data_IF_680173863100
#
_entry.id   IF_680173863100
#
_cell.length_a   1.000
_cell.length_b   1.000
_cell.length_c   1.000
_cell.angle_alpha   90.00
_cell.angle_beta   90.00
_cell.angle_gamma   90.00
#
_symmetry.space_group_name_H-M   'P 1'
#
loop_
_entity.id
_entity.type
_entity.pdbx_description
1 polymer ?
#
# COMPACT_ATOMS: atom_id res chain seq x y z
N UNK A 1 -22.18 -23.09 -14.50
CA UNK A 1 -21.65 -23.23 -15.14
C UNK A 1 -20.60 -21.82 -14.47
N UNK A 2 -19.46 -22.25 -13.47
CA UNK A 2 -18.38 -20.87 -12.95
C UNK A 2 -17.39 -20.88 -14.09
N UNK A 3 -17.81 -19.66 -14.80
CA UNK A 3 -16.45 -18.89 -15.62
C UNK A 3 -15.34 -18.73 -15.02
N UNK A 4 -14.55 -19.52 -14.82
CA UNK A 4 -13.40 -19.09 -14.16
C UNK A 4 -12.81 -18.02 -15.05
N UNK A 5 -12.92 -16.61 -14.57
CA UNK A 5 -12.16 -15.56 -14.89
C UNK A 5 -10.69 -16.05 -14.93
N UNK A 6 -10.46 -15.27 -16.10
CA UNK A 6 -8.31 -15.66 -16.00
C UNK A 6 -7.95 -14.31 -15.53
N UNK A 7 -7.72 -14.02 -14.38
CA UNK A 7 -6.74 -12.47 -14.34
C UNK A 7 -4.94 -12.48 -15.15
N UNK A 8 -5.50 -11.82 -15.56
CA UNK A 8 -3.52 -11.86 -16.33
C UNK A 8 -2.64 -11.51 -15.25
N UNK A 9 -1.32 -12.04 -15.16
CA UNK A 9 -0.20 -11.90 -14.51
C UNK A 9 1.19 -11.48 -15.52
N UNK A 10 0.92 -10.81 -16.36
CA UNK A 10 1.23 -9.30 -16.74
C UNK A 10 1.86 -8.46 -16.61
N UNK A 11 2.79 -7.95 -16.16
CA UNK A 11 2.97 -6.70 -15.04
C UNK A 11 3.96 -5.21 -15.99
N UNK A 12 3.67 -4.26 -16.19
CA UNK A 12 4.67 -3.03 -15.95
C UNK A 12 5.28 -2.96 -15.38
N UNK A 13 6.40 -2.84 -15.31
CA UNK A 13 7.42 -2.44 -13.64
C UNK A 13 8.74 -2.04 -13.79
N UNK A 14 9.13 -0.96 -14.47
CA UNK A 14 10.21 -0.58 -14.95
C UNK A 14 11.29 -0.43 -13.97
N UNK A 15 11.03 -1.12 -12.55
CA UNK A 15 12.07 -1.24 -11.11
C UNK A 15 12.25 -2.54 -10.77
N UNK A 16 13.85 -2.23 -11.00
CA UNK A 16 14.45 -3.78 -10.27
C UNK A 16 13.85 -4.17 -8.41
N UNK A 17 13.37 -5.47 -8.43
CA UNK A 17 13.36 -5.89 -7.23
C UNK A 17 14.73 -6.03 -6.21
N UNK A 18 14.60 -5.81 -5.20
CA UNK A 18 15.42 -5.92 -4.33
C UNK A 18 15.32 -6.39 -3.57
N UNK A 19 16.07 -7.22 -2.33
CA UNK A 19 15.16 -8.41 -1.39
C UNK A 19 16.71 -7.42 0.11
N UNK A 20 15.65 -7.89 1.30
CA UNK A 20 17.06 -7.58 2.73
C UNK A 20 17.89 -8.73 3.10
N UNK A 21 18.44 -9.12 3.23
CA UNK A 21 19.43 -10.41 3.75
C UNK A 21 19.36 -10.74 5.13
N UNK A 22 18.46 -9.70 5.79
CA UNK A 22 18.29 -10.10 7.30
C UNK A 22 16.27 -10.68 7.01
N UNK A 23 15.88 -11.15 6.30
CA UNK A 23 14.79 -11.71 5.44
C UNK A 23 14.34 -12.77 6.65
N UNK A 24 15.30 -13.80 6.58
CA UNK A 24 15.20 -14.88 7.71
C UNK A 24 14.72 -14.54 9.10
N UNK A 25 15.79 -13.44 9.54
CA UNK A 25 15.91 -13.10 10.84
C UNK A 25 14.79 -12.35 11.36
N UNK A 26 14.48 -11.80 10.41
CA UNK A 26 12.87 -10.74 10.50
C UNK A 26 11.93 -12.13 10.17
N UNK A 27 11.62 -13.04 9.45
CA UNK A 27 10.79 -13.88 9.79
C UNK A 27 10.70 -14.50 10.93
N UNK A 28 11.16 -15.05 11.11
CA UNK A 28 11.47 -15.53 13.05
C UNK A 28 10.95 -14.88 13.45
N UNK A 29 12.03 -13.55 13.89
CA UNK A 29 11.47 -12.72 15.20
C UNK A 29 10.16 -12.15 15.00
N UNK A 30 9.44 -12.16 13.74
CA UNK A 30 8.10 -11.74 13.17
C UNK A 30 6.88 -12.56 13.76
N UNK A 31 7.17 -13.37 13.39
CA UNK A 31 6.41 -14.82 13.49
C UNK A 31 6.83 -14.83 15.58
N UNK A 32 7.33 -14.75 16.00
CA UNK A 32 7.45 -14.72 17.72
C UNK A 32 7.26 -13.23 18.42
N UNK A 33 6.74 -12.34 17.56
CA UNK A 33 6.10 -11.05 18.21
C UNK A 33 5.27 -11.23 17.94
N UNK A 34 4.37 -11.72 17.05
CA UNK A 34 2.83 -12.19 16.57
C UNK A 34 2.40 -12.95 17.51
N UNK A 35 3.07 -14.30 18.10
CA UNK A 35 2.69 -14.78 19.07
C UNK A 35 2.51 -14.58 20.41
N UNK A 36 3.27 -13.56 20.50
CA UNK A 36 3.32 -12.95 22.14
C UNK A 36 2.20 -11.91 22.37
N UNK A 37 1.61 -11.64 21.27
CA UNK A 37 0.41 -10.71 21.79
C UNK A 37 -0.80 -11.82 20.90
N UNK A 38 -0.68 -12.83 21.00
CA UNK A 38 -1.73 -13.90 20.58
C UNK A 38 -2.66 -13.76 19.64
N UNK A 39 -1.88 -13.11 18.39
CA UNK A 39 -2.74 -12.50 17.08
C UNK A 39 -2.48 -14.30 16.03
N UNK A 40 -1.51 -15.17 16.64
CA UNK A 40 -1.49 -16.28 15.92
C UNK A 40 -2.59 -17.22 16.08
N UNK A 41 -3.50 -17.29 15.97
CA UNK A 41 -5.01 -18.09 15.99
C UNK A 41 -6.15 -17.61 14.94
N UNK A 42 -6.40 -18.93 14.34
CA UNK A 42 -5.68 -19.80 14.09
C UNK A 42 -4.32 -19.84 13.64
N UNK A 43 -3.64 -21.05 13.54
CA UNK A 43 -2.30 -21.04 13.11
C UNK A 43 -1.84 -20.25 11.78
N UNK A 44 -2.56 -20.70 10.65
CA UNK A 44 -2.22 -19.58 9.75
C UNK A 44 -2.08 -18.08 9.35
N UNK A 45 -3.00 -17.44 10.67
CA UNK A 45 -2.56 -16.08 11.20
C UNK A 45 -1.27 -15.81 11.46
N UNK A 46 -0.09 -16.26 11.99
CA UNK A 46 0.81 -16.35 12.48
C UNK A 46 1.68 -16.07 11.28
N UNK A 47 1.44 -17.48 9.94
CA UNK A 47 2.18 -16.94 8.38
C UNK A 47 1.69 -15.71 8.37
N UNK A 48 0.23 -15.08 8.11
CA UNK A 48 -0.64 -14.14 7.39
C UNK A 48 0.28 -12.56 8.22
N UNK A 49 0.06 -12.75 9.19
CA UNK A 49 0.49 -11.72 9.84
C UNK A 49 2.04 -11.44 10.49
N UNK A 50 2.89 -12.47 11.15
CA UNK A 50 4.22 -12.59 11.34
C UNK A 50 4.84 -12.69 9.90
N UNK A 51 4.88 -13.67 9.21
CA UNK A 51 5.29 -14.11 7.84
C UNK A 51 5.14 -13.55 6.82
N UNK A 52 4.03 -12.41 7.00
CA UNK A 52 3.19 -11.84 6.15
C UNK A 52 4.30 -10.18 6.41
N UNK A 53 4.23 -9.88 6.97
CA UNK A 53 4.73 -8.52 7.60
C UNK A 53 6.43 -8.42 7.62
N UNK A 54 7.14 -9.76 8.10
CA UNK A 54 8.38 -9.63 6.93
C UNK A 54 9.03 -9.93 6.02
N UNK A 55 8.17 -10.62 5.05
CA UNK A 55 7.96 -10.32 3.50
C UNK A 55 7.67 -9.07 3.33
N UNK A 56 7.00 -8.30 3.49
CA UNK A 56 6.55 -6.64 3.49
C UNK A 56 7.72 -6.22 3.50
N UNK A 57 8.47 -6.29 4.52
CA UNK A 57 9.65 -5.28 4.72
C UNK A 57 10.65 -5.97 4.45
N UNK A 58 10.99 -6.84 3.74
CA UNK A 58 12.26 -7.66 3.02
C UNK A 58 12.56 -6.88 1.96
N UNK A 59 10.96 -6.67 1.24
CA UNK A 59 10.72 -6.56 -0.38
C UNK A 59 10.56 -5.12 -0.36
N UNK A 60 9.89 -4.45 -0.05
CA UNK A 60 9.59 -2.86 0.09
C UNK A 60 10.16 -1.86 0.86
N UNK A 61 10.58 -2.49 2.11
CA UNK A 61 11.86 -1.64 2.87
C UNK A 61 13.33 -2.27 2.85
N UNK A 62 13.97 -3.05 1.90
CA UNK A 62 15.12 -3.74 1.51
C UNK A 62 16.62 -3.14 2.62
N UNK A 63 16.42 -1.80 2.56
CA UNK A 63 17.22 -0.55 3.21
C UNK A 63 16.91 -0.68 4.50
N UNK A 64 16.08 -1.16 4.76
CA UNK A 64 15.44 -0.79 6.46
C UNK A 64 16.45 -2.23 7.48
N UNK A 65 17.68 -1.67 8.10
CA UNK A 65 18.03 -2.66 8.38
C UNK A 65 18.12 -2.99 10.13
N UNK A 66 18.71 -4.23 10.95
CA UNK A 66 18.95 -4.15 12.26
C UNK A 66 17.85 -4.30 13.24
N UNK A 67 17.71 -3.04 14.16
CA UNK A 67 16.37 -2.87 14.75
C UNK A 67 15.35 -2.20 14.03
N UNK A 68 15.86 -1.29 13.61
CA UNK A 68 14.87 -0.32 12.32
C UNK A 68 13.90 -1.61 11.40
N UNK A 69 14.72 -2.22 11.04
CA UNK A 69 14.00 -3.34 9.92
C UNK A 69 13.17 -4.39 11.17
N UNK A 70 13.99 -4.70 12.41
CA UNK A 70 12.80 -5.24 12.60
C UNK A 70 11.75 -4.60 13.12
N UNK A 71 11.67 -3.76 13.91
CA UNK A 71 10.91 -2.54 14.50
C UNK A 71 9.67 -2.74 13.17
N UNK A 72 10.26 -2.49 11.81
CA UNK A 72 9.09 -2.34 10.88
C UNK A 72 8.21 -3.12 10.57
N UNK A 73 9.25 -4.49 10.38
CA UNK A 73 8.53 -5.82 10.20
C UNK A 73 7.35 -6.08 11.33
N UNK A 74 7.57 -6.21 12.54
CA UNK A 74 6.91 -6.52 13.17
C UNK A 74 5.71 -4.90 13.59
N UNK A 75 6.07 -4.17 13.42
CA UNK A 75 4.44 -3.25 12.79
C UNK A 75 3.83 -3.23 11.72
N UNK A 76 4.59 -4.03 10.37
CA UNK A 76 3.96 -4.64 9.41
C UNK A 76 3.14 -5.58 9.78
N UNK A 77 3.48 -6.76 10.39
CA UNK A 77 2.67 -7.67 11.05
C UNK A 77 1.31 -7.22 11.73
N UNK A 78 1.23 -6.13 12.72
CA UNK A 78 0.32 -5.12 13.19
C UNK A 78 -0.47 -4.75 11.87
N UNK A 79 0.13 -3.91 11.33
CA UNK A 79 -0.89 -3.04 10.28
C UNK A 79 -1.83 -4.19 9.35
N UNK A 80 -1.22 -5.21 9.27
CA UNK A 80 -2.11 -6.89 8.91
C UNK A 80 -3.03 -6.85 9.79
N UNK A 81 -2.85 -7.01 10.48
CA UNK A 81 -4.19 -7.17 11.59
C UNK A 81 -5.00 -6.16 11.98
N UNK A 82 -4.59 -4.78 11.98
CA UNK A 82 -5.85 -3.44 12.07
C UNK A 82 -6.19 -3.72 10.87
N UNK A 83 -5.73 -3.60 9.85
CA UNK A 83 -6.36 -3.80 8.20
C UNK A 83 -7.98 -4.92 8.08
N UNK A 84 -7.37 -5.89 9.01
CA UNK A 84 -8.31 -7.27 8.31
C UNK A 84 -9.34 -6.97 9.82
N UNK A 85 -9.08 -5.78 10.92
CA UNK A 85 -10.60 -5.75 11.57
C UNK A 85 -11.62 -5.06 11.00
N UNK A 86 -11.23 -3.85 9.68
CA UNK A 86 -12.31 -3.53 8.91
C UNK A 86 -13.35 -4.48 7.90
N UNK A 87 -12.84 -5.65 7.81
CA UNK A 87 -13.71 -6.91 7.41
C UNK A 87 -13.48 -7.84 8.24
N UNK A 88 -14.25 -7.96 10.05
CA UNK A 88 -14.04 -8.56 11.05
C UNK A 88 -14.44 -9.87 10.29
N UNK A 89 -13.49 -11.06 10.84
CA UNK A 89 -13.90 -12.21 10.00
C UNK A 89 -14.90 -12.85 11.25
N UNK A 90 -15.38 -12.55 12.07
CA UNK A 90 -16.52 -12.78 12.71
C UNK A 90 -18.29 -11.87 12.11
N UNK A 91 -18.99 -12.24 11.78
CA UNK A 91 -19.84 -11.50 11.27
C UNK A 91 -20.77 -10.66 12.68
N UNK A 92 -20.93 -11.05 14.03
CA UNK A 92 -21.19 -10.40 15.25
C UNK A 92 -20.34 -9.56 15.67
N UNK A 93 -19.14 -9.33 15.24
CA UNK A 93 -18.37 -8.20 16.31
C UNK A 93 -19.46 -6.47 15.57
N UNK A 94 -19.69 -6.10 16.72
CA UNK A 94 -20.48 -4.53 16.49
C UNK A 94 -19.26 -3.54 15.53
N UNK A 95 -19.97 -2.87 14.67
CA UNK A 95 -19.47 -1.75 14.24
C UNK A 95 -18.73 -0.42 14.61
N UNK A 96 -19.04 -0.31 15.57
CA UNK A 96 -18.55 0.63 17.25
C UNK A 96 -17.32 0.34 17.72
N UNK A 97 -17.22 -0.87 17.89
CA UNK A 97 -16.19 -1.86 18.44
C UNK A 97 -14.88 -1.46 17.69
N UNK A 98 -15.57 -1.37 15.95
CA UNK A 98 -14.03 -1.67 15.22
C UNK A 98 -13.75 -0.10 14.81
N UNK A 99 -14.63 0.88 14.92
CA UNK A 99 -14.48 2.32 14.80
C UNK A 99 -13.76 2.71 16.16
N UNK A 100 -13.87 2.49 17.69
CA UNK A 100 -13.42 2.57 18.47
C UNK A 100 -12.07 1.74 18.71
N UNK A 101 -11.69 0.89 18.59
CA UNK A 101 -10.75 0.11 17.99
C UNK A 101 -9.36 1.05 17.17
N UNK A 102 -9.87 1.20 15.80
CA UNK A 102 -9.00 2.31 14.83
C UNK A 102 -8.99 3.21 15.97
N UNK A 103 -10.25 4.35 16.23
CA UNK A 103 -9.70 5.45 16.94
C UNK A 103 -8.43 5.35 17.98
N UNK A 104 -8.47 3.99 18.87
CA UNK A 104 -8.05 4.05 19.63
C UNK A 104 -6.27 3.96 19.22
N UNK A 105 -6.10 3.59 18.85
CA UNK A 105 -4.60 3.55 17.60
C UNK A 105 -4.38 4.67 16.79
N UNK A 106 -5.31 5.77 16.63
CA UNK A 106 -4.98 6.75 15.96
C UNK A 106 -4.43 7.70 17.18
N UNK A 107 -5.09 7.13 18.41
CA UNK A 107 -4.74 7.98 19.78
C UNK A 107 -3.48 7.77 19.93
N UNK A 108 -2.77 6.18 20.09
CA UNK A 108 -1.41 6.07 20.10
C UNK A 108 -0.71 6.72 19.18
N UNK A 109 -1.00 7.07 18.29
CA UNK A 109 -0.13 8.13 17.03
C UNK A 109 0.13 9.06 17.46
N UNK A 110 -1.03 9.92 18.14
CA UNK A 110 -1.16 11.28 18.73
C UNK A 110 -0.28 11.63 19.80
N UNK A 111 0.37 10.39 20.64
CA UNK A 111 0.58 10.22 22.14
C UNK A 111 1.75 9.98 22.20
N UNK A 112 2.27 9.06 20.99
CA UNK A 112 4.01 9.21 20.55
C UNK A 112 3.91 7.76 21.60
N UNK A 113 2.48 6.94 21.43
CA UNK A 113 3.13 5.68 22.04
C UNK A 113 2.43 5.51 23.40
N UNK A 114 1.48 6.49 24.04
CA UNK A 114 1.28 6.70 25.61
C UNK A 114 -0.28 5.50 25.17
N UNK A 115 -0.65 4.87 26.19
CA UNK A 115 -1.59 3.90 26.33
C UNK A 115 -2.41 4.65 26.77
N UNK A 116 -3.68 4.38 26.42
CA UNK A 116 -5.08 4.55 26.86
C UNK A 116 -5.44 4.02 27.72
N UNK A 117 -6.09 4.20 28.63
CA UNK A 117 -7.20 3.21 29.78
C UNK A 117 -8.00 2.06 29.09
N UNK A 118 -7.97 1.16 29.67
CA UNK A 118 -8.99 0.32 28.89
C UNK A 118 -8.50 -0.26 27.36
N UNK A 119 -7.61 -1.01 26.98
CA UNK A 119 -7.03 -1.72 25.49
C UNK A 119 -7.37 -3.60 25.05
N UNK A 120 -7.32 -3.16 23.64
CA UNK A 120 -7.36 -4.50 23.39
C UNK A 120 -5.74 -4.93 23.10
N UNK A 121 -5.70 -5.84 23.02
CA UNK A 121 -4.67 -6.71 22.50
C UNK A 121 -3.65 -5.89 21.71
N UNK A 122 -4.75 -5.60 20.13
CA UNK A 122 -4.35 -4.66 19.13
C UNK A 122 -3.49 -3.82 19.39
N UNK A 123 -4.45 -2.69 20.63
CA UNK A 123 -3.83 -0.82 21.11
C UNK A 123 -2.71 -1.32 21.96
N UNK A 124 -2.33 -2.56 22.65
CA UNK A 124 -1.37 -2.73 23.14
C UNK A 124 -0.10 -3.21 22.23
N UNK A 125 -0.48 -3.61 21.49
CA UNK A 125 0.60 -3.84 20.11
C UNK A 125 0.81 -3.07 19.59
N UNK A 126 0.04 -1.97 19.13
CA UNK A 126 -0.06 -0.64 18.32
C UNK A 126 1.82 0.02 19.01
N UNK A 127 1.04 0.42 20.32
CA UNK A 127 1.84 1.06 21.45
C UNK A 127 3.02 0.75 21.61
N UNK A 128 3.38 -0.45 21.88
CA UNK A 128 4.82 -1.26 21.72
C UNK A 128 5.34 -1.51 20.61
N UNK A 129 4.90 -1.40 19.29
CA UNK A 129 5.59 -1.15 17.48
C UNK A 129 5.94 0.19 17.47
N UNK A 130 5.28 1.49 17.87
CA UNK A 130 5.21 2.98 17.63
C UNK A 130 6.14 3.32 18.76
N UNK A 131 6.38 2.53 20.26
CA UNK A 131 7.84 2.91 20.87
C UNK A 131 8.93 2.60 20.64
N UNK A 132 9.03 1.41 19.40
CA UNK A 132 9.92 0.75 18.95
C UNK A 132 10.32 1.72 17.85
N UNK A 133 9.65 1.75 16.85
CA UNK A 133 9.88 2.75 16.25
C UNK A 133 10.04 4.13 16.35
N UNK A 134 10.31 5.07 17.50
CA UNK A 134 10.46 6.26 17.83
C UNK A 134 11.87 5.85 18.73
N UNK A 135 12.21 4.78 18.78
CA UNK A 135 13.89 4.70 19.31
C UNK A 135 14.69 4.67 17.80
N UNK A 136 13.92 4.50 17.18
CA UNK A 136 14.94 4.42 15.51
C UNK A 136 15.07 5.53 14.97
N UNK A 137 13.68 6.42 14.99
CA UNK A 137 13.77 7.56 14.34
C UNK A 137 13.94 8.80 14.65
N UNK A 138 14.40 9.56 13.59
CA UNK A 138 14.85 11.09 14.55
C UNK A 138 13.47 11.55 15.39
N UNK A 139 13.17 12.48 16.09
CA UNK A 139 11.75 13.31 16.58
C UNK A 139 10.86 13.90 15.54
N UNK A 140 11.74 14.45 14.53
CA UNK A 140 11.11 15.28 13.33
C UNK A 140 10.28 13.76 12.52
N UNK A 141 11.41 12.82 12.25
CA UNK A 141 10.80 12.02 11.47
C UNK A 141 9.59 11.25 12.01
N UNK A 142 9.70 10.77 13.30
CA UNK A 142 8.36 10.28 14.20
C UNK A 142 7.58 10.90 14.24
N UNK A 143 7.41 12.40 14.32
CA UNK A 143 6.41 12.99 14.09
C UNK A 143 5.41 13.18 12.57
N UNK A 144 6.35 12.45 11.96
CA UNK A 144 6.14 12.87 10.02
C UNK A 144 5.33 11.42 10.23
N UNK A 145 6.19 9.95 10.72
CA UNK A 145 5.71 9.15 10.58
C UNK A 145 4.13 8.36 11.45
N UNK A 146 4.01 9.26 12.39
CA UNK A 146 2.95 8.84 13.31
C UNK A 146 1.78 10.18 12.82
N UNK A 147 2.27 10.91 11.66
CA UNK A 147 0.83 11.58 11.40
C UNK A 147 0.48 10.74 9.96
N UNK A 148 1.07 10.27 9.41
CA UNK A 148 0.72 9.68 8.07
C UNK A 148 0.16 8.21 8.35
N UNK A 149 0.67 7.59 9.46
CA UNK A 149 0.19 6.57 10.31
C UNK A 149 -1.31 6.63 10.55
N UNK A 150 -1.80 8.14 11.17
CA UNK A 150 -2.74 8.39 11.89
C UNK A 150 -4.00 8.58 10.57
N UNK A 151 -3.69 9.22 9.75
CA UNK A 151 -4.16 9.52 8.09
C UNK A 151 -4.74 8.24 7.58
N UNK A 152 -3.66 7.20 7.44
CA UNK A 152 -4.12 5.83 7.16
C UNK A 152 -5.47 5.23 7.71
N UNK A 153 -5.05 4.97 9.15
CA UNK A 153 -5.87 4.82 10.04
C UNK A 153 -7.34 5.46 9.92
N UNK A 154 -7.54 6.33 10.06
CA UNK A 154 -8.66 7.72 9.64
C UNK A 154 -9.13 7.42 8.77
N UNK A 155 -8.32 7.28 7.39
CA UNK A 155 -8.92 6.47 6.13
C UNK A 155 -9.51 5.38 5.98
N UNK A 156 -9.15 4.26 7.17
CA UNK A 156 -9.97 3.17 6.90
C UNK A 156 -11.14 3.14 7.58
N UNK A 157 -11.60 4.39 8.39
CA UNK A 157 -13.04 5.03 8.48
C UNK A 157 -13.65 5.16 7.84
N UNK A 158 -13.70 5.14 6.49
CA UNK A 158 -14.57 5.83 5.11
C UNK A 158 -14.69 4.47 4.89
N UNK A 159 -13.87 2.88 4.66
CA UNK A 159 -13.96 1.82 4.20
C UNK A 159 -15.37 1.42 5.06
N UNK A 160 -14.77 1.45 6.39
CA UNK A 160 -15.64 1.02 7.71
C UNK A 160 -17.23 1.40 7.58
N UNK A 161 -17.50 2.62 7.39
CA UNK A 161 -18.61 3.15 7.05
C UNK A 161 -19.30 2.98 5.60
N UNK A 162 -18.50 2.91 4.34
CA UNK A 162 -19.12 2.77 3.18
C UNK A 162 -19.48 0.62 3.02
N UNK A 163 -18.93 -0.29 4.31
CA UNK A 163 -19.28 -1.53 4.26
C UNK A 163 -20.82 -1.63 5.18
N UNK A 164 -20.83 -0.57 6.20
CA UNK A 164 -21.68 -0.44 6.76
C UNK A 164 -23.07 -0.60 6.02
N UNK A 165 -22.99 0.57 4.96
CA UNK A 165 -24.18 1.01 4.55
C UNK A 165 -24.59 0.38 3.08
N UNK A 166 -23.47 -1.31 2.98
CA UNK A 166 -23.90 -1.85 1.60
C UNK A 166 -23.36 -0.98 0.28
N UNK A 167 -22.47 0.06 0.83
CA UNK A 167 -22.70 1.19 -0.44
C UNK A 167 -21.04 0.80 -1.11
N UNK A 168 -21.21 0.37 -2.46
CA UNK A 168 -19.97 0.16 -3.76
C UNK A 168 -19.94 0.96 -4.13
N UNK A 169 -18.62 1.56 -4.03
CA UNK A 169 -18.11 2.90 -4.66
C UNK A 169 -17.81 3.19 -6.11
N UNK A 170 -18.23 3.78 -7.11
CA UNK A 170 -17.70 3.96 -8.60
C UNK A 170 -16.69 4.57 -8.40
N UNK A 171 -15.63 4.79 -9.78
CA UNK A 171 -14.33 4.78 -9.85
C UNK A 171 -13.85 5.78 -8.98
N UNK A 172 -13.76 6.77 -9.25
CA UNK A 172 -13.45 8.23 -8.47
C UNK A 172 -13.64 8.05 -7.04
N UNK A 173 -14.80 7.65 -6.49
CA UNK A 173 -14.86 7.38 -5.26
C UNK A 173 -13.77 6.86 -4.62
N UNK A 174 -13.90 5.44 -5.22
CA UNK A 174 -13.52 4.52 -4.62
C UNK A 174 -11.64 4.61 -4.84
N UNK A 175 -11.36 5.69 -5.95
CA UNK A 175 -9.50 5.84 -5.64
C UNK A 175 -9.40 7.09 -4.72
N UNK A 176 -10.35 8.04 -4.67
CA UNK A 176 -10.31 9.00 -3.10
C UNK A 176 -10.53 8.22 -1.96
N UNK A 177 -11.41 7.32 -1.39
CA UNK A 177 -10.69 6.49 -0.32
C UNK A 177 -9.61 5.45 -0.69
N UNK A 178 -8.87 4.98 -1.47
CA UNK A 178 -8.32 3.78 -1.21
C UNK A 178 -6.73 4.35 -1.41
N UNK A 179 -6.32 5.39 -1.66
CA UNK A 179 -5.44 6.04 -1.94
C UNK A 179 -5.23 6.46 -0.47
N UNK A 180 -5.96 6.46 0.63
CA UNK A 180 -5.90 6.58 1.77
C UNK A 180 -5.62 5.34 2.43
N UNK A 181 -6.85 4.53 2.47
CA UNK A 181 -7.09 3.60 2.99
C UNK A 181 -6.23 1.84 2.41
N UNK A 182 -5.49 2.03 1.74
CA UNK A 182 -4.32 1.29 0.67
C UNK A 182 -2.92 1.82 1.62
N UNK A 183 -2.86 2.65 2.91
CA UNK A 183 -1.95 3.43 2.95
C UNK A 183 -1.02 3.98 2.06
N UNK A 184 -0.88 4.52 0.98
CA UNK A 184 -0.34 5.17 0.12
C UNK A 184 0.41 6.41 1.59
N UNK A 185 -0.31 6.87 2.46
CA UNK A 185 0.45 8.24 2.86
C UNK A 185 1.52 7.46 3.82
N UNK A 186 0.64 6.56 4.85
CA UNK A 186 1.64 5.68 6.02
C UNK A 186 2.84 5.33 4.84
N UNK A 187 2.72 4.66 3.72
CA UNK A 187 3.93 4.57 3.09
C UNK A 187 5.11 5.42 2.70
N UNK A 188 4.80 6.86 2.37
CA UNK A 188 5.78 7.61 2.32
C UNK A 188 6.12 8.20 3.69
N UNK A 189 5.07 7.65 5.05
CA UNK A 189 6.03 7.77 6.12
C UNK A 189 6.96 7.13 6.20
N UNK A 190 6.96 5.68 6.30
CA UNK A 190 7.85 4.87 6.19
C UNK A 190 9.43 5.29 5.46
N UNK A 191 9.36 5.91 4.08
CA UNK A 191 10.21 6.02 3.47
C UNK A 191 10.74 7.14 3.68
N UNK A 192 10.28 8.05 4.29
CA UNK A 192 10.84 9.53 5.06
C UNK A 192 11.69 8.96 6.49
N UNK A 193 11.04 8.05 7.40
CA UNK A 193 11.83 7.57 8.86
C UNK A 193 12.90 6.75 8.03
N UNK A 194 12.51 5.88 7.34
CA UNK A 194 13.97 5.02 7.20
C UNK A 194 14.84 5.14 5.90
N UNK A 195 14.67 6.97 5.05
CA UNK A 195 15.92 6.83 4.30
C UNK A 195 16.91 7.28 4.55
N UNK A 196 17.04 7.27 6.00
CA UNK A 196 18.41 7.96 6.24
C UNK A 196 18.74 9.11 6.03
N UNK A 197 18.01 10.60 5.59
CA UNK A 197 18.25 11.47 4.83
C UNK A 197 17.60 12.47 5.28
N UNK A 198 18.19 13.59 5.31
CA UNK A 198 17.12 15.27 6.13
C UNK A 198 16.72 15.91 4.78
N UNK A 199 16.08 14.89 3.92
CA UNK A 199 15.11 15.95 2.83
C UNK A 199 14.12 16.96 3.13
N UNK A 200 14.75 17.81 2.86
CA UNK A 200 14.06 19.16 3.24
C UNK A 200 12.35 19.13 2.80
N UNK A 201 11.72 19.62 3.55
CA UNK A 201 9.92 19.51 3.63
C UNK A 201 9.57 20.48 2.27
N UNK A 202 10.59 21.58 2.05
CA UNK A 202 9.97 22.30 0.56
C UNK A 202 10.45 21.91 -0.38
N UNK A 203 11.27 20.60 -0.59
CA UNK A 203 11.83 19.69 -1.37
C UNK A 203 10.71 18.44 -1.82
N UNK A 204 10.45 18.00 -0.72
CA UNK A 204 9.69 16.64 -0.60
C UNK A 204 7.63 17.33 -1.17
N UNK A 205 7.64 18.45 -0.49
CA UNK A 205 6.35 18.96 -0.55
C UNK A 205 5.92 19.76 -1.94
N UNK A 206 6.49 19.69 -3.03
CA UNK A 206 6.05 20.28 -3.99
C UNK A 206 5.06 19.59 -4.86
N UNK A 207 4.15 19.86 -5.42
CA UNK A 207 3.06 19.27 -5.79
C UNK A 207 3.56 18.49 -7.14
N UNK A 208 4.65 18.32 -7.53
CA UNK A 208 5.56 17.37 -8.62
C UNK A 208 5.83 16.25 -7.76
N UNK A 209 6.27 16.32 -6.83
CA UNK A 209 6.92 15.52 -6.52
C UNK A 209 5.74 14.43 -5.20
N UNK A 210 4.97 15.17 -4.75
CA UNK A 210 3.89 14.68 -4.05
C UNK A 210 2.98 13.60 -5.32
N UNK A 211 3.00 14.28 -6.37
CA UNK A 211 2.00 13.28 -7.55
C UNK A 211 2.54 12.23 -7.84
N UNK A 212 4.29 12.47 -7.98
CA UNK A 212 4.87 11.24 -8.84
C UNK A 212 4.50 9.95 -7.33
N UNK A 213 4.96 10.85 -6.08
CA UNK A 213 4.79 8.99 -4.97
C UNK A 213 3.71 8.85 -4.93
N UNK A 214 2.76 9.97 -4.94
CA UNK A 214 1.34 9.22 -4.45
C UNK A 214 1.03 8.09 -6.27
N UNK A 215 1.30 8.59 -7.29
CA UNK A 215 1.17 7.93 -8.69
C UNK A 215 1.67 6.57 -8.63
N UNK A 216 3.13 6.61 -8.18
CA UNK A 216 4.43 5.53 -7.66
C UNK A 216 3.17 4.32 -6.90
N UNK A 217 2.88 5.12 -5.77
CA UNK A 217 2.64 4.41 -4.59
C UNK A 217 0.83 3.67 -4.77
N UNK A 218 0.31 4.66 -5.58
CA UNK A 218 -0.98 4.13 -6.00
C UNK A 218 -1.61 3.17 -7.20
N UNK A 219 0.01 2.87 -7.83
CA UNK A 219 -0.27 1.70 -8.98
C UNK A 219 -0.08 0.20 -8.26
N UNK A 220 1.27 0.48 -7.24
CA UNK A 220 1.10 -0.67 -6.53
C UNK A 220 -0.06 -0.91 -5.76
N UNK A 221 -0.93 -0.18 -5.03
CA UNK A 221 -2.13 -0.22 -4.70
C UNK A 221 -2.97 -1.13 -5.49
N UNK A 222 -3.03 -0.50 -6.64
CA UNK A 222 -3.91 -1.34 -7.60
C UNK A 222 -3.59 -2.89 -8.37
N UNK A 223 -1.97 -3.21 -7.49
CA UNK A 223 -1.97 -4.16 -8.44
C UNK A 223 -2.50 -4.93 -7.12
N UNK A 224 -2.51 -4.72 -5.90
CA UNK A 224 -3.22 -5.77 -4.34
C UNK A 224 -4.77 -5.80 -5.31
N UNK A 225 -5.35 -5.11 -5.42
CA UNK A 225 -6.52 -5.44 -6.16
C UNK A 225 -6.68 -6.74 -6.79
N UNK A 226 -5.78 -6.63 -8.23
CA UNK A 226 -5.45 -7.78 -8.89
C UNK A 226 -4.80 -8.72 -7.95
N UNK A 227 -4.24 -9.00 -7.08
CA UNK A 227 -3.71 -10.50 -6.44
C UNK A 227 -5.26 -10.52 -5.55
N UNK A 228 -6.04 -9.11 -5.09
CA UNK A 228 -6.92 -9.75 -3.88
C UNK A 228 -8.12 -10.35 -4.84
N UNK A 229 -8.18 -10.17 -5.90
CA UNK A 229 -9.04 -10.93 -7.02
C UNK A 229 -8.95 -12.44 -7.03
N UNK A 230 -7.49 -12.51 -7.12
CA UNK A 230 -7.33 -14.29 -7.38
C UNK A 230 -7.57 -14.68 -6.12
N UNK A 231 -7.59 -13.85 -5.05
CA UNK A 231 -7.46 -14.91 -3.74
C UNK A 231 -9.14 -14.77 -3.18
N UNK A 232 -9.69 -13.94 -3.65
CA UNK A 232 -11.05 -13.76 -2.66
C UNK A 232 -12.47 -14.44 -3.60
N UNK A 233 -12.58 -15.90 -3.65
CA UNK A 233 -13.42 -16.57 -4.07
C UNK A 233 -14.69 -16.72 -2.63
N UNK A 234 -15.02 -15.77 -2.07
CA UNK A 234 -16.16 -15.81 -1.10
C UNK A 234 -16.68 -14.58 -0.61
N UNK A 235 -15.83 -13.61 -0.56
CA UNK A 235 -16.28 -12.14 0.77
C UNK A 235 -15.55 -10.86 -0.27
N UNK A 236 -15.42 -10.48 -1.16
CA UNK A 236 -15.21 -9.39 -1.90
C UNK A 236 -15.13 -8.01 -1.23
N UNK A 237 -13.66 -7.44 -1.14
CA UNK A 237 -13.31 -6.18 -0.87
C UNK A 237 -13.98 -5.52 -1.81
N UNK A 238 -14.16 -4.16 -2.42
CA UNK A 238 -13.98 -3.26 -2.92
C UNK A 238 -13.05 -3.41 -3.71
N UNK A 239 -13.10 -3.08 -5.04
CA UNK A 239 -11.57 -2.86 -5.71
C UNK A 239 -11.56 -2.05 -7.24
N UNK A 240 -10.80 -1.91 -8.17
CA UNK A 240 -10.94 -1.12 -9.12
C UNK A 240 -11.86 -1.94 -9.82
N UNK A 241 -11.82 -2.96 -10.42
CA UNK A 241 -12.44 -3.66 -11.14
C UNK A 241 -14.43 -3.71 -10.99
N UNK A 242 -14.72 -4.14 -9.61
CA UNK A 242 -15.86 -3.42 -8.89
C UNK A 242 -16.06 -2.47 -9.36
N UNK A 243 -15.42 -1.33 -9.12
CA UNK A 243 -15.78 0.32 -9.49
C UNK A 243 -15.96 0.54 -10.68
N UNK A 244 -15.12 0.06 -11.34
CA UNK A 244 -15.62 0.15 -12.97
C UNK A 244 -16.76 -0.56 -13.74
N UNK A 245 -17.02 -1.72 -12.86
CA UNK A 245 -18.53 -1.93 -12.96
C UNK A 245 -20.17 -1.28 -12.55
N UNK A 246 -19.72 -0.65 -11.76
CA UNK A 246 -20.33 0.09 -10.90
C UNK A 246 -20.87 1.45 -11.96
N UNK A 247 -19.64 2.24 -12.23
CA UNK A 247 -19.85 3.08 -13.45
C UNK A 247 -20.03 2.78 -14.34
N UNK A 248 -20.03 1.55 -15.44
CA UNK A 248 -20.39 1.31 -16.69
C UNK A 248 -21.05 -0.59 -15.94
N UNK A 249 -22.07 -0.87 -16.03
CA UNK A 249 -22.88 -2.01 -15.76
C UNK A 249 -22.44 -2.69 -16.83
N UNK A 250 -22.34 -2.14 -18.36
CA UNK A 250 -22.45 -3.08 -19.26
C UNK A 250 -20.65 -3.11 -19.36
N UNK A 251 -20.21 -3.49 -18.97
CA UNK A 251 -18.81 -3.97 -18.77
C UNK A 251 -19.13 -4.93 -18.15
N UNK A 252 -18.26 -5.97 -19.02
CA UNK A 252 -17.91 -7.66 -18.70
C UNK A 252 -16.86 -7.54 -17.47
N UNK A 253 -16.83 -8.67 -16.96
CA UNK A 253 -15.94 -8.88 -16.01
C UNK A 253 -14.22 -8.80 -16.56
N UNK A 254 -13.92 -9.35 -17.39
CA UNK A 254 -12.84 -9.72 -18.40
C UNK A 254 -12.13 -7.88 -18.75
N UNK A 255 -13.33 -7.08 -19.27
CA UNK A 255 -13.30 -5.70 -19.78
C UNK A 255 -12.70 -5.22 -18.64
N UNK A 256 -13.51 -5.35 -17.31
CA UNK A 256 -13.23 -4.44 -15.76
C UNK A 256 -11.92 -4.50 -15.75
N UNK A 257 -11.06 -5.84 -16.19
CA UNK A 257 -10.39 -6.32 -15.44
C UNK A 257 -8.73 -5.78 -16.52
N UNK A 258 -9.07 -5.84 -17.93
CA UNK A 258 -8.77 -5.19 -18.56
C UNK A 258 -8.26 -3.48 -18.54
N UNK A 259 -9.40 -2.54 -18.32
CA UNK A 259 -9.77 -1.59 -17.87
C UNK A 259 -8.29 -1.00 -16.75
N UNK A 260 -8.83 -1.91 -15.67
CA UNK A 260 -8.28 -1.73 -14.40
C UNK A 260 -6.89 -1.78 -14.79
N UNK A 261 -6.02 -2.47 -15.34
CA UNK A 261 -4.76 -2.78 -15.62
C UNK A 261 -4.08 -1.71 -16.13
N UNK A 262 -4.72 -1.32 -17.62
CA UNK A 262 -4.61 0.12 -18.04
C UNK A 262 -4.57 1.24 -17.33
N UNK A 263 -5.53 1.13 -16.36
CA UNK A 263 -5.58 2.46 -15.54
C UNK A 263 -4.25 3.03 -14.82
N UNK A 264 -3.96 1.79 -13.87
CA UNK A 264 -3.19 1.18 -13.11
C UNK A 264 -1.26 1.32 -14.12
N UNK A 265 -1.32 0.81 -15.11
CA UNK A 265 -0.22 1.03 -16.52
C UNK A 265 0.37 2.64 -16.85
N UNK A 266 -1.24 3.59 -16.82
CA UNK A 266 -1.16 4.76 -16.95
C UNK A 266 -0.64 5.62 -16.26
N UNK A 267 -0.99 5.54 -14.55
CA UNK A 267 -0.58 5.55 -13.50
C UNK A 267 0.75 6.27 -13.20
N UNK A 268 1.27 4.55 -13.76
CA UNK A 268 2.61 4.07 -13.29
C UNK A 268 3.71 5.06 -14.32
N UNK A 269 3.21 5.01 -15.75
CA UNK A 269 3.72 5.43 -16.52
C UNK A 269 4.07 7.27 -16.22
N UNK A 270 2.92 7.61 -15.86
CA UNK A 270 2.60 9.13 -15.49
C UNK A 270 4.01 9.34 -14.10
N UNK A 271 3.91 8.17 -13.35
CA UNK A 271 5.15 8.67 -12.20
C UNK A 271 6.52 8.38 -13.23
N UNK A 272 6.62 7.45 -14.04
CA UNK A 272 7.99 7.92 -14.74
C UNK A 272 8.51 8.77 -15.28
N UNK A 273 7.55 9.78 -15.84
CA UNK A 273 7.47 10.60 -16.62
C UNK A 273 7.51 11.78 -15.81
N UNK A 274 7.18 12.04 -14.69
CA UNK A 274 7.05 13.33 -13.74
C UNK A 274 8.85 13.33 -12.61
N UNK A 275 9.39 11.32 -12.86
CA UNK A 275 10.44 11.50 -12.20
C UNK A 275 11.72 11.74 -12.94
N UNK A 276 11.16 11.99 -14.18
CA UNK A 276 12.38 12.35 -15.64
C UNK A 276 12.27 13.84 -15.33
N UNK A 277 11.48 14.50 -15.16
CA UNK A 277 11.14 16.30 -15.05
C UNK A 277 11.91 16.49 -13.65
N UNK A 278 11.66 15.72 -12.70
CA UNK A 278 12.23 16.01 -11.07
C UNK A 278 13.75 15.80 -11.22
N UNK A 279 14.09 14.32 -11.66
CA UNK A 279 15.70 14.17 -11.32
C UNK A 279 16.65 15.43 -11.79
N UNK A 280 16.85 15.95 -12.81
CA UNK A 280 17.61 17.06 -13.42
C UNK A 280 17.78 18.15 -12.14
N UNK A 281 16.87 18.19 -11.17
CA UNK A 281 17.15 19.38 -10.25
C UNK A 281 16.83 18.50 -8.86
N UNK A 282 16.90 17.50 -8.59
CA UNK A 282 16.68 17.14 -7.48
C UNK A 282 17.84 16.70 -6.43
N UNK A 283 17.96 16.90 -5.58
CA UNK A 283 18.96 17.17 -4.69
C UNK A 283 19.28 15.22 -3.98
N UNK A 284 20.50 15.08 -4.18
CA UNK A 284 20.90 13.32 -3.39
C UNK A 284 19.84 12.76 -2.78
N UNK A 285 19.25 13.68 -1.97
CA UNK A 285 18.40 13.37 -0.52
C UNK A 285 17.25 12.90 -1.44
N UNK A 286 16.68 13.62 -2.35
CA UNK A 286 15.44 13.29 -3.31
C UNK A 286 15.76 12.09 -4.33
N UNK A 287 16.89 12.35 -4.26
CA UNK A 287 17.21 10.97 -5.77
C UNK A 287 17.15 10.15 -4.97
N UNK A 288 17.54 9.65 -3.82
CA UNK A 288 17.58 8.46 -2.94
C UNK A 288 16.26 7.99 -2.69
N UNK A 289 15.49 9.36 -2.03
CA UNK A 289 13.68 8.86 -2.00
C UNK A 289 12.80 8.50 -2.76
N UNK A 290 13.20 8.91 -4.22
CA UNK A 290 12.55 8.51 -5.20
C UNK A 290 13.05 6.84 -5.80
N UNK A 291 14.41 6.98 -5.47
CA UNK A 291 14.75 5.54 -5.63
C UNK A 291 14.01 4.21 -4.89
N UNK A 292 13.42 5.08 -3.12
CA UNK A 292 12.80 4.29 -2.10
C UNK A 292 11.66 3.83 -2.53
N UNK A 293 10.73 4.89 -3.15
CA UNK A 293 9.43 4.80 -3.48
C UNK A 293 9.20 3.86 -4.81
N UNK A 294 10.69 3.48 -5.60
CA UNK A 294 10.54 2.23 -7.01
C UNK A 294 10.65 1.26 -6.11
N UNK A 295 11.37 0.99 -5.22
CA UNK A 295 11.97 0.00 -4.27
C UNK A 295 10.50 -1.00 -3.61
N UNK A 296 10.03 0.31 -3.34
CA UNK A 296 8.11 -0.20 -2.53
C UNK A 296 7.47 -0.68 -3.66
N UNK A 297 7.50 0.08 -5.04
CA UNK A 297 6.44 -0.48 -6.70
C UNK A 297 7.45 -1.94 -6.33
N UNK A 298 8.50 -2.33 -6.56
CA UNK A 298 9.04 -3.83 -7.12
C UNK A 298 9.07 -4.99 -6.19
N UNK A 299 8.99 -3.87 -5.05
CA UNK A 299 8.71 -5.19 -3.82
C UNK A 299 7.10 -5.37 -3.55
N UNK A 300 6.73 -4.72 -3.50
CA UNK A 300 5.33 -4.84 -3.45
C UNK A 300 4.94 -5.85 -4.25
N UNK A 301 5.27 -5.73 -5.62
CA UNK A 301 4.58 -6.95 -7.04
C UNK A 301 5.46 -8.32 -6.65
N UNK A 302 6.58 -8.10 -6.27
CA UNK A 302 7.28 -9.44 -5.62
C UNK A 302 6.47 -9.92 -4.02
N UNK A 303 6.14 -9.03 -3.28
CA UNK A 303 5.40 -9.39 -2.15
C UNK A 303 3.80 -10.00 -2.49
N UNK A 304 3.28 -9.48 -3.15
CA UNK A 304 1.92 -9.96 -4.01
C UNK A 304 1.70 -11.12 -4.23
N UNK A 305 2.77 -11.17 -5.60
CA UNK A 305 2.74 -12.42 -6.75
C UNK A 305 3.37 -13.87 -5.68
N UNK A 306 4.33 -13.42 -4.49
CA UNK A 306 4.48 -15.12 -3.71
C UNK A 306 3.66 -14.84 -2.91
N UNK A 307 2.99 -14.16 -1.84
CA UNK A 307 1.93 -14.46 -0.96
C UNK A 307 0.98 -15.14 -1.64
N UNK A 308 0.13 -14.76 -2.77
CA UNK A 308 -0.26 -15.93 -3.81
C UNK A 308 -0.15 -17.22 -4.11
N UNK A 309 0.92 -17.61 -3.73
CA UNK A 309 1.33 -18.96 -3.36
C UNK A 309 1.36 -19.97 -2.37
N UNK A 310 1.43 -19.10 -1.61
CA UNK A 310 1.02 -19.65 -0.20
C UNK A 310 -0.92 -19.96 -0.21
N UNK A 311 -1.72 -19.26 -0.63
CA UNK A 311 -3.22 -19.58 -0.95
C UNK A 311 -3.34 -20.07 -2.36
N UNK A 312 -2.79 -20.55 -2.97
CA UNK A 312 -2.53 -21.42 -3.93
C UNK A 312 -2.71 -22.93 -3.96
N UNK A 313 -2.33 -24.12 -3.45
CA UNK A 313 -1.52 -25.24 -3.06
C UNK A 313 -1.99 -25.67 -4.82
N UNK A 314 -0.35 -25.73 -5.94
CA UNK A 314 -0.71 -25.75 -7.06
C UNK A 314 0.17 -25.28 -8.10
N UNK A 315 0.59 -24.23 -7.15
CA UNK A 315 1.68 -23.51 -8.00
C UNK A 315 0.89 -21.90 -7.91
N UNK A 316 1.73 -20.54 -7.97
CA UNK A 316 1.31 -19.51 -8.16
C UNK A 316 0.95 -19.34 -9.69
N UNK A 317 0.67 -18.20 -10.21
CA UNK A 317 0.23 -17.83 -11.51
C UNK A 317 2.07 -17.85 -12.61
N UNK A 318 1.69 -17.86 -13.44
CA UNK A 318 3.13 -17.66 -13.68
C UNK A 318 3.07 -16.03 -14.19
N UNK A 319 4.22 -15.09 -13.37
CA UNK A 319 4.61 -13.71 -13.33
C UNK A 319 5.39 -13.42 -14.76
N UNK A 320 4.91 -12.50 -15.37
CA UNK A 320 5.79 -11.83 -16.39
C UNK A 320 6.04 -10.37 -16.08
N UNK A 321 7.07 -9.85 -16.33
CA UNK A 321 7.52 -8.50 -15.93
C UNK A 321 7.85 -7.53 -17.14
N UNK A 322 7.36 -6.88 -17.89
CA UNK A 322 7.95 -5.95 -18.53
C UNK A 322 8.97 -5.02 -17.88
N UNK A 323 9.70 -4.39 -18.31
CA UNK A 323 10.18 -3.00 -17.96
C UNK A 323 10.05 -2.17 -19.14
N UNK A 324 9.12 -2.14 -20.26
CA UNK A 324 8.47 -1.07 -21.16
C UNK A 324 6.87 -1.31 -20.77
N UNK A 325 6.46 -0.06 -20.81
CA UNK A 325 4.95 0.18 -21.04
C UNK A 325 4.45 -0.21 -22.01
N UNK A 326 3.29 -1.15 -21.80
CA UNK A 326 2.60 -1.17 -23.00
C UNK A 326 2.27 -0.42 -24.29
N UNK A 327 2.41 -0.78 -25.46
CA UNK A 327 1.65 -0.30 -26.44
C UNK A 327 0.73 0.65 -26.17
N UNK A 328 0.46 2.01 -26.73
CA UNK A 328 -0.53 3.28 -26.34
C UNK A 328 -1.17 3.18 -24.85
N UNK A 329 0.14 3.08 -23.67
CA UNK A 329 0.02 3.46 -22.40
C UNK A 329 -0.19 5.25 -22.56
N UNK A 330 -0.99 5.79 -23.28
CA UNK A 330 -0.56 7.43 -23.06
C UNK A 330 -0.85 8.23 -21.98
N UNK A 331 -0.75 9.91 -22.48
CA UNK A 331 -0.39 10.77 -20.95
C UNK A 331 -1.72 11.27 -20.81
N UNK A 332 -2.71 11.11 -21.16
CA UNK A 332 -4.22 11.60 -21.18
C UNK A 332 -4.44 11.72 -20.12
N UNK A 333 -4.78 12.29 -19.08
CA UNK A 333 -5.15 12.34 -17.91
C UNK A 333 -6.66 11.56 -17.90
N UNK A 334 -6.68 10.34 -16.80
CA UNK A 334 -8.13 10.20 -16.61
C UNK A 334 -8.91 10.52 -16.27
N UNK A 335 -10.68 10.47 -16.48
CA UNK A 335 -11.83 11.68 -16.10
C UNK A 335 -11.56 11.42 -14.52
N UNK A 336 -11.02 11.38 -13.59
CA UNK A 336 -11.15 11.09 -12.29
C UNK A 336 -10.51 12.04 -11.71
N UNK A 337 -11.69 13.16 -11.20
CA UNK A 337 -10.95 14.15 -10.39
C UNK A 337 -9.71 14.07 -9.04
N UNK A 338 -10.13 12.92 -8.69
CA UNK A 338 -9.52 12.42 -6.86
C UNK A 338 -8.07 12.58 -7.69
N UNK A 339 -7.48 12.60 -9.08
CA UNK A 339 -6.46 11.81 -9.19
C UNK A 339 -5.53 12.97 -11.12
N UNK A 340 -6.87 13.59 -11.50
CA UNK A 340 -6.37 13.89 -12.54
C UNK A 340 -5.47 15.01 -12.09
N UNK A 341 -5.68 15.64 -11.32
CA UNK A 341 -4.12 16.72 -11.35
C UNK A 341 -3.13 16.19 -11.10
N UNK A 342 -3.20 15.30 -10.86
CA UNK A 342 -1.52 14.62 -11.18
C UNK A 342 -0.48 14.81 -12.33
N UNK A 343 -1.66 14.75 -13.53
CA UNK A 343 -1.44 15.02 -14.78
C UNK A 343 -0.87 16.41 -14.69
N UNK A 344 -1.21 17.30 -14.05
CA UNK A 344 -1.27 18.76 -14.00
C UNK A 344 -0.14 19.18 -13.83
N UNK A 345 0.76 18.08 -13.17
CA UNK A 345 2.45 18.76 -12.86
C UNK A 345 3.56 17.83 -13.57
N UNK A 346 2.71 17.46 -14.89
CA UNK A 346 3.57 17.67 -16.20
C UNK A 346 3.82 18.84 -16.55
N UNK A 347 5.37 18.98 -17.26
CA UNK A 347 5.50 19.99 -18.29
C UNK A 347 4.88 20.16 -18.90
N UNK A 348 4.42 21.60 -20.14
CA UNK A 348 3.62 21.90 -20.93
C UNK A 348 4.20 21.25 -22.26
N UNK A 349 5.40 20.39 -22.26
CA UNK A 349 5.67 20.06 -23.56
C UNK A 349 5.74 18.79 -23.61
N UNK A 350 5.61 18.00 -22.08
CA UNK A 350 5.09 16.75 -22.15
C UNK A 350 3.84 16.60 -21.63
N UNK A 351 2.81 17.28 -22.02
CA UNK A 351 1.71 16.86 -22.15
C UNK A 351 1.20 17.18 -23.32
N UNK A 352 1.51 17.86 -24.43
CA UNK A 352 1.61 18.04 -25.42
C UNK A 352 1.61 16.97 -26.55
N UNK A 353 2.47 15.69 -26.13
CA UNK A 353 2.55 14.52 -26.89
C UNK A 353 3.34 15.12 -27.82
N UNK A 354 4.94 15.25 -27.43
CA UNK A 354 5.85 15.48 -29.39
C UNK A 354 5.50 14.35 -30.14
N UNK A 355 4.95 14.28 -31.29
CA UNK A 355 4.82 13.52 -32.03
C UNK A 355 6.08 14.37 -33.05
N UNK A 356 7.52 13.75 -32.98
CA UNK A 356 8.27 14.05 -33.68
C UNK A 356 8.49 12.59 -34.79
#
# INVERSE_FOLDING_TARGET
MTVSVHVPFDFYCPFTPEESPEKAALAENSIRWTQKFGFGHPPEKLLAYGGGGALLTAHLFPWARGEAGQALSDYSAWAFLINDSVIPPDADRPLGDVVEEIARCVQVCWTAGALPDCTTPVVVAAAEVFDRMKRVLTPIQFVRFTRTQAEWLQTMLWEVAMRERGHHPGVNEYIAMRIGAVGCFATLGYIDGLAMTNLPEAELSTPKVRAACLAALFAAALDNDRYSLAKEAGRPKDNIFSALRIDDPNLTEAQSITDGIALRDRILHLYTRLRAEILPTASPDLQRYLHYVENVVSGNLYFGTHALRYYAPGGGPEVTVSEHAPPGTGLTAPPYPAISWWWDQLSATARCGAVW
#
